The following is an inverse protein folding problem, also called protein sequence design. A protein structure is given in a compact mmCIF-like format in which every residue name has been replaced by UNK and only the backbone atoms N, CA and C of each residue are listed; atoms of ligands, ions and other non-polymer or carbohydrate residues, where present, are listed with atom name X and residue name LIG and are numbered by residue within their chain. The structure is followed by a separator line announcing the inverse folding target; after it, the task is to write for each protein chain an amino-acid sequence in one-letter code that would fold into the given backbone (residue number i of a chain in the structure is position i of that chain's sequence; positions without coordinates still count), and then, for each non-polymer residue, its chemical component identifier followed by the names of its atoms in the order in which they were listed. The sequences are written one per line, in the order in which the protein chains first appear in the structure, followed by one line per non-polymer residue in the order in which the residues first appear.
data_IF_717215276028
#
_entry.id   IF_717215276028
#
_cell.length_a   1.000
_cell.length_b   1.000
_cell.length_c   1.000
_cell.angle_alpha   90.00
_cell.angle_beta   90.00
_cell.angle_gamma   90.00
#
_symmetry.space_group_name_H-M   'P 1'
#
loop_
_entity.id
_entity.type
_entity.pdbx_description
1 polymer ?
#
# COMPACT_ATOMS: atom_id res chain seq x y z
N UNK A 1 18.99 -1.71 30.06
CA UNK A 1 17.61 -1.97 29.29
C UNK A 1 17.46 -2.34 27.95
N UNK A 2 17.89 -2.99 26.90
CA UNK A 2 18.30 -2.94 25.61
C UNK A 2 16.20 -2.92 25.12
N UNK A 3 15.81 -1.57 25.14
CA UNK A 3 14.50 -1.16 23.96
C UNK A 3 14.53 -2.07 23.10
N UNK A 4 13.79 -2.94 22.60
CA UNK A 4 13.76 -3.62 21.36
C UNK A 4 13.31 -2.37 20.42
N UNK A 5 14.09 -2.42 19.45
CA UNK A 5 13.60 -1.65 18.11
C UNK A 5 12.46 -1.51 17.61
N UNK A 6 11.18 -0.89 17.44
CA UNK A 6 10.03 -1.72 17.27
C UNK A 6 10.38 -1.99 15.26
N UNK A 7 9.96 -3.21 15.14
CA UNK A 7 9.85 -3.83 14.17
C UNK A 7 9.32 -2.75 12.89
N UNK A 8 10.15 -2.48 11.82
CA UNK A 8 9.70 -1.66 10.71
C UNK A 8 8.93 -2.47 9.92
N UNK A 9 7.62 -1.96 10.02
CA UNK A 9 6.97 -2.91 8.97
C UNK A 9 5.90 -1.72 7.75
N UNK A 10 5.53 -1.91 6.71
CA UNK A 10 4.26 -1.64 6.10
C UNK A 10 3.16 -1.61 6.21
N UNK A 11 1.93 -1.18 6.33
CA UNK A 11 1.01 -1.64 6.45
C UNK A 11 -0.42 -1.25 5.20
N UNK A 12 -1.20 -2.29 4.91
CA UNK A 12 -2.16 -1.62 4.39
C UNK A 12 -2.81 -0.42 4.75
N UNK A 13 -3.29 0.31 3.60
CA UNK A 13 -3.90 1.22 4.42
C UNK A 13 -5.44 1.72 3.31
N UNK A 14 -6.15 2.59 4.06
CA UNK A 14 -7.91 2.94 3.58
C UNK A 14 -7.58 3.83 3.82
N UNK A 15 -8.33 4.96 2.75
CA UNK A 15 -8.66 6.50 2.60
C UNK A 15 -10.42 6.62 2.50
N UNK A 16 -10.84 6.89 3.28
CA UNK A 16 -12.46 6.93 2.97
C UNK A 16 -12.55 8.35 3.57
N UNK A 17 -13.18 9.37 2.92
CA UNK A 17 -13.99 10.78 2.83
C UNK A 17 -15.16 10.71 3.96
N UNK A 18 -15.30 11.55 4.74
CA UNK A 18 -16.27 10.96 5.58
C UNK A 18 -17.47 12.48 5.10
N UNK A 19 -18.31 11.67 4.27
CA UNK A 19 -19.66 12.02 3.67
C UNK A 19 -19.01 12.50 2.20
N UNK A 20 -20.07 12.96 1.26
CA UNK A 20 -20.26 12.90 -0.25
C UNK A 20 -20.73 11.71 -0.76
N UNK A 21 -20.77 11.45 -2.05
CA UNK A 21 -20.96 10.12 -2.74
C UNK A 21 -19.64 9.75 -3.22
N UNK A 22 -18.50 9.65 -2.43
CA UNK A 22 -17.19 9.32 -3.04
C UNK A 22 -16.52 7.90 -2.64
N UNK A 23 -16.14 7.01 -3.66
CA UNK A 23 -15.57 6.11 -2.94
C UNK A 23 -13.97 5.91 -1.91
N UNK A 24 -14.06 5.30 -1.03
CA UNK A 24 -12.83 5.09 -0.32
C UNK A 24 -11.68 4.60 -1.19
N UNK A 25 -10.39 4.90 -1.23
CA UNK A 25 -9.20 4.45 -1.74
C UNK A 25 -8.21 3.88 -1.05
N UNK A 26 -7.53 3.16 -1.19
CA UNK A 26 -5.89 2.55 -0.67
C UNK A 26 -5.52 1.10 -1.49
N UNK A 27 -4.55 0.46 -0.60
CA UNK A 27 -4.38 -0.90 -0.71
C UNK A 27 -5.14 -1.53 0.28
N UNK A 28 -5.55 -2.70 0.42
CA UNK A 28 -6.44 -3.47 1.24
C UNK A 28 -5.22 -4.79 1.36
N UNK A 29 -4.68 -5.23 0.23
CA UNK A 29 -3.60 -6.23 0.57
C UNK A 29 -2.54 -6.35 1.01
N UNK A 30 -2.15 -6.81 1.57
CA UNK A 30 -1.09 -6.78 2.57
C UNK A 30 -0.19 -7.94 1.90
N UNK A 31 0.70 -6.94 0.88
CA UNK A 31 1.68 -6.96 0.27
C UNK A 31 2.99 -7.45 0.33
N UNK A 32 2.94 -8.04 2.06
CA UNK A 32 4.22 -8.77 2.43
C UNK A 32 4.20 -10.30 2.03
N UNK A 33 2.89 -10.63 2.24
CA UNK A 33 2.35 -12.02 1.68
C UNK A 33 2.81 -12.23 0.29
N UNK A 34 2.29 -11.85 -0.34
CA UNK A 34 2.56 -11.89 -2.25
C UNK A 34 3.86 -11.13 -2.69
N UNK A 35 4.88 -10.83 -2.11
CA UNK A 35 5.70 -9.84 -2.26
C UNK A 35 6.88 -11.02 -2.62
N UNK A 36 7.34 -10.72 -4.20
CA UNK A 36 8.47 -10.55 -5.06
C UNK A 36 10.11 -11.22 -3.94
N UNK A 37 10.96 -12.21 -4.12
CA UNK A 37 11.79 -12.49 -3.50
C UNK A 37 12.97 -11.35 -3.51
N UNK A 38 13.03 -10.93 -4.49
CA UNK A 38 13.83 -9.48 -4.80
C UNK A 38 13.16 -8.20 -3.88
N UNK A 39 12.22 -8.36 -4.16
CA UNK A 39 11.52 -7.16 -3.33
C UNK A 39 11.45 -7.23 -2.22
N UNK A 40 11.66 -7.94 -1.11
CA UNK A 40 11.30 -8.42 0.08
C UNK A 40 12.03 -7.61 0.97
N UNK A 41 11.89 -7.47 1.95
CA UNK A 41 12.77 -6.32 3.48
C UNK A 41 12.19 -7.62 4.44
N UNK A 42 13.16 -8.35 4.75
CA UNK A 42 13.74 -9.17 5.82
C UNK A 42 14.19 -8.49 6.86
N UNK A 43 13.41 -9.01 7.96
CA UNK A 43 13.52 -8.47 9.54
C UNK A 43 13.42 -9.77 10.62
N UNK A 44 14.79 -10.01 11.32
CA UNK A 44 15.05 -11.13 12.13
C UNK A 44 13.79 -12.25 11.73
N UNK A 45 13.94 -12.67 10.27
CA UNK A 45 13.77 -13.71 9.47
C UNK A 45 12.42 -13.54 8.97
N UNK A 46 11.88 -12.93 9.12
CA UNK A 46 10.22 -12.40 8.96
C UNK A 46 10.25 -11.23 7.58
N UNK A 47 9.54 -11.44 6.44
CA UNK A 47 9.26 -10.70 5.55
C UNK A 47 8.47 -9.03 6.21
N UNK A 48 9.12 -7.86 6.01
CA UNK A 48 7.94 -6.43 6.99
C UNK A 48 7.69 -5.82 6.04
N UNK A 49 8.22 -5.71 4.70
CA UNK A 49 8.37 -4.45 3.93
C UNK A 49 8.25 -5.17 2.53
N UNK A 50 7.43 -4.82 1.36
CA UNK A 50 7.87 -4.95 -0.41
C UNK A 50 8.14 -3.51 -0.94
N UNK A 51 9.56 -3.54 -1.51
CA UNK A 51 10.36 -2.18 -2.04
C UNK A 51 9.41 -2.66 -3.47
N UNK A 52 9.45 -0.69 -4.07
CA UNK A 52 9.25 -0.72 -5.15
C UNK A 52 10.63 -0.29 -5.60
N UNK A 53 11.47 -0.93 -6.44
CA UNK A 53 12.79 -0.68 -7.37
C UNK A 53 12.66 0.27 -8.00
N UNK A 54 11.75 0.51 -9.13
CA UNK A 54 11.41 0.66 -10.39
C UNK A 54 11.90 2.45 -10.85
N UNK A 55 12.86 2.78 -11.47
CA UNK A 55 12.86 3.95 -12.01
C UNK A 55 12.21 4.50 -13.21
N UNK A 56 11.63 3.11 -13.98
CA UNK A 56 11.25 3.60 -15.49
C UNK A 56 10.19 2.20 -15.67
N UNK A 57 9.17 2.34 -16.24
CA UNK A 57 8.29 1.46 -16.57
C UNK A 57 8.20 0.88 -18.24
N UNK A 58 7.34 -0.28 -18.27
CA UNK A 58 7.00 -1.18 -17.58
C UNK A 58 8.33 -2.17 -16.52
N UNK A 59 8.11 -2.38 -15.43
CA UNK A 59 8.78 -3.21 -14.87
C UNK A 59 8.22 -4.38 -13.97
N UNK A 60 8.64 -5.52 -13.60
CA UNK A 60 8.54 -6.58 -12.92
C UNK A 60 7.76 -6.11 -11.52
N UNK A 61 8.47 -5.35 -10.70
CA UNK A 61 7.55 -4.79 -9.08
C UNK A 61 6.53 -3.89 -9.59
N UNK A 62 6.28 -2.44 -10.41
CA UNK A 62 5.37 -2.24 -10.82
C UNK A 62 3.88 -2.72 -10.86
N UNK A 63 4.20 -3.84 -12.05
CA UNK A 63 3.09 -5.14 -12.18
C UNK A 63 2.64 -5.92 -10.79
N UNK A 64 3.24 -6.02 -10.15
CA UNK A 64 3.18 -6.61 -9.09
C UNK A 64 2.28 -5.58 -7.83
N UNK A 65 2.58 -4.80 -8.01
CA UNK A 65 1.79 -2.97 -6.62
C UNK A 65 1.00 -3.15 -7.52
N UNK A 66 0.44 -2.79 -8.79
CA UNK A 66 -0.59 -2.80 -9.53
C UNK A 66 -1.39 -3.13 -9.86
N UNK A 67 -1.51 -4.61 -9.79
CA UNK A 67 -2.07 -6.02 -9.74
C UNK A 67 -2.79 -6.28 -8.26
N UNK A 68 -1.83 -6.07 -7.20
CA UNK A 68 -2.38 -6.13 -5.73
C UNK A 68 -3.05 -4.49 -5.25
N UNK A 69 -2.95 -3.81 -5.88
CA UNK A 69 -3.22 -2.28 -5.32
C UNK A 69 -4.02 -1.64 -6.44
N UNK A 70 -5.09 -2.03 -7.66
CA UNK A 70 -5.72 -1.36 -8.72
C UNK A 70 -6.09 -0.09 -8.57
N UNK A 71 -6.42 -0.07 -7.00
CA UNK A 71 -7.15 1.48 -6.40
C UNK A 71 -5.90 2.44 -5.61
N UNK A 72 -4.72 1.78 -5.66
CA UNK A 72 -3.58 2.72 -5.20
C UNK A 72 -2.75 3.14 -6.57
N UNK A 73 -2.17 4.82 -6.00
CA UNK A 73 -0.99 4.86 -6.70
C UNK A 73 0.43 3.95 -6.92
N UNK A 74 0.98 3.54 -7.94
CA UNK A 74 2.17 2.61 -7.72
C UNK A 74 3.41 3.38 -8.43
N UNK A 75 3.22 3.83 -9.37
CA UNK A 75 4.04 4.66 -9.88
C UNK A 75 3.65 6.24 -10.54
N UNK A 76 4.97 6.95 -10.41
CA UNK A 76 4.53 8.54 -10.59
C UNK A 76 3.90 9.16 -12.26
N UNK A 77 3.71 8.23 -12.79
CA UNK A 77 3.00 8.56 -14.03
C UNK A 77 1.96 7.61 -14.25
N UNK A 78 1.15 6.80 -13.99
CA UNK A 78 0.17 6.40 -13.42
C UNK A 78 -1.07 7.54 -13.56
N UNK A 79 -1.51 7.51 -14.86
CA UNK A 79 -2.84 8.32 -14.79
C UNK A 79 -4.02 7.93 -13.70
N UNK A 80 -3.84 6.48 -12.91
CA UNK A 80 -4.60 5.70 -12.07
C UNK A 80 -4.56 6.43 -10.61
N UNK A 81 -4.68 6.70 -10.02
CA UNK A 81 -4.22 6.76 -8.55
C UNK A 81 -4.74 8.17 -8.31
N UNK A 82 -5.35 9.00 -9.15
CA UNK A 82 -5.90 10.20 -8.34
C UNK A 82 -7.58 10.35 -8.08
N UNK A 83 -7.40 10.42 -6.74
CA UNK A 83 -9.17 9.90 -6.48
C UNK A 83 -9.58 11.43 -5.84
N UNK A 84 -9.91 12.44 -7.11
CA UNK A 84 -10.67 13.66 -6.75
C UNK A 84 -11.76 13.30 -5.66
N UNK A 85 -12.11 14.21 -4.67
CA UNK A 85 -13.31 13.81 -3.57
C UNK A 85 -13.49 15.17 -3.37
N UNK A 86 -14.59 16.09 -3.47
CA UNK A 86 -14.83 16.76 -2.27
C UNK A 86 -15.73 16.79 -1.03
N UNK A 87 -14.69 16.88 -0.10
CA UNK A 87 -15.02 16.25 1.19
C UNK A 87 -14.37 16.93 2.31
N UNK A 88 -14.67 17.34 3.20
CA UNK A 88 -13.72 18.23 4.42
C UNK A 88 -12.94 17.46 5.21
N UNK A 89 -13.56 15.73 5.53
CA UNK A 89 -12.80 14.65 6.12
C UNK A 89 -12.40 13.95 5.81
N UNK A 90 -11.41 13.21 5.75
CA UNK A 90 -10.93 12.18 5.48
C UNK A 90 -10.51 11.12 6.86
N UNK A 91 -11.05 9.64 6.72
CA UNK A 91 -10.57 8.89 7.54
C UNK A 91 -9.19 7.97 7.26
N UNK A 92 -7.95 8.04 7.72
CA UNK A 92 -7.06 7.25 7.07
C UNK A 92 -7.38 5.73 8.18
N UNK A 93 -6.92 4.61 7.49
CA UNK A 93 -7.27 3.36 8.38
C UNK A 93 -6.34 2.28 7.89
N UNK A 94 -5.12 2.26 8.92
CA UNK A 94 -4.13 1.07 8.68
C UNK A 94 -4.51 -0.08 9.02
N UNK A 95 -4.38 -1.18 7.85
CA UNK A 95 -4.32 -2.65 8.25
C UNK A 95 -5.81 -2.57 8.48
N UNK A 96 -6.92 -2.21 7.55
CA UNK A 96 -8.27 -2.29 7.27
C UNK A 96 -8.95 -3.58 6.93
N UNK A 97 -9.25 -4.20 8.01
CA UNK A 97 -9.74 -5.62 8.16
C UNK A 97 -11.28 -5.78 6.76
N UNK A 98 -10.79 -6.42 5.51
CA UNK A 98 -11.43 -6.35 4.66
C UNK A 98 -12.41 -7.44 5.20
N UNK A 99 -13.90 -6.63 5.28
CA UNK A 99 -14.99 -7.08 5.16
C UNK A 99 -15.49 -7.41 4.01
N UNK A 100 -15.30 -8.95 3.57
CA UNK A 100 -15.62 -9.67 2.48
C UNK A 100 -17.02 -9.15 2.74
#
# INVERSE_FOLDING_TARGET
MRRRKPRPTNYSVRVAPRGGNCTATGCLTDLNAACPIELKVIWDGETVACKSTCQTEPCSSSQFFKTACSDARVYTHDNHGFFPCSSSHYTVTFCPTSKR
#
